data_IF_738394536306
#
_entry.id   IF_738394536306
#
_cell.length_a   1.000
_cell.length_b   1.000
_cell.length_c   1.000
_cell.angle_alpha   90.00
_cell.angle_beta   90.00
_cell.angle_gamma   90.00
#
_symmetry.space_group_name_H-M   'P 1'
#
loop_
_entity.id
_entity.type
_entity.pdbx_description
1 polymer ?
#
# COMPACT_ATOMS: atom_id res chain seq x y z
N UNK A 1 14.49 -4.77 -44.46
CA UNK A 1 13.60 -5.77 -44.66
C UNK A 1 13.19 -5.78 -42.70
N UNK A 2 13.63 -5.50 -41.88
CA UNK A 2 13.22 -5.58 -40.95
C UNK A 2 12.35 -4.64 -40.10
N UNK A 3 13.22 -3.15 -40.41
CA UNK A 3 11.92 -1.80 -40.57
C UNK A 3 10.66 -2.01 -41.06
N UNK A 4 10.46 -2.27 -42.41
CA UNK A 4 9.54 -2.54 -43.28
C UNK A 4 8.64 -3.30 -42.34
N UNK A 5 8.90 -5.08 -42.14
CA UNK A 5 8.07 -5.82 -41.50
C UNK A 5 7.61 -5.42 -40.28
N UNK A 6 8.16 -4.42 -39.67
CA UNK A 6 7.68 -3.90 -38.04
C UNK A 6 6.48 -3.41 -38.25
N UNK A 7 6.47 -2.26 -39.76
CA UNK A 7 5.63 -1.24 -40.11
C UNK A 7 4.38 -1.72 -40.30
N UNK A 8 4.89 -2.69 -40.81
CA UNK A 8 2.82 -3.38 -41.16
C UNK A 8 2.73 -4.26 -40.57
N UNK A 9 3.43 -4.56 -39.53
CA UNK A 9 2.82 -5.10 -38.15
C UNK A 9 1.96 -4.41 -36.97
N UNK A 10 2.20 -2.64 -36.96
CA UNK A 10 1.80 -2.19 -36.57
C UNK A 10 0.75 -0.99 -37.24
N UNK A 11 0.26 -1.23 -38.55
CA UNK A 11 -0.87 -0.64 -39.31
C UNK A 11 -1.99 -1.03 -38.93
N UNK A 12 -2.91 -0.24 -38.39
CA UNK A 12 -4.55 -0.71 -38.32
C UNK A 12 -5.19 -1.11 -39.36
N UNK A 13 -4.46 -2.03 -40.25
CA UNK A 13 -5.55 -2.97 -40.97
C UNK A 13 -5.57 -4.10 -40.42
N UNK A 14 -6.23 -5.05 -41.47
CA UNK A 14 -6.77 -6.61 -41.04
C UNK A 14 -5.33 -7.06 -40.03
N UNK A 15 -4.16 -7.48 -41.11
CA UNK A 15 -3.26 -8.10 -40.56
C UNK A 15 -2.43 -7.68 -39.27
N UNK A 16 -2.43 -6.09 -39.24
CA UNK A 16 -2.03 -5.28 -38.00
C UNK A 16 -2.55 -5.69 -36.74
N UNK A 17 -3.68 -5.64 -36.71
CA UNK A 17 -4.53 -5.66 -35.41
C UNK A 17 -4.61 -7.25 -34.87
N UNK A 18 -5.08 -7.94 -36.43
CA UNK A 18 -5.03 -9.67 -36.10
C UNK A 18 -3.83 -10.17 -35.34
N UNK A 19 -2.67 -9.51 -35.99
CA UNK A 19 -1.02 -9.86 -35.70
C UNK A 19 -1.14 -9.61 -33.86
N UNK A 20 -1.63 -8.37 -33.47
CA UNK A 20 -1.40 -7.62 -31.97
C UNK A 20 -2.12 -8.74 -31.13
N UNK A 21 -3.57 -8.77 -31.44
CA UNK A 21 -4.45 -9.20 -30.86
C UNK A 21 -4.19 -10.95 -30.50
N UNK A 22 -3.39 -11.47 -31.44
CA UNK A 22 -2.68 -12.95 -31.60
C UNK A 22 -1.53 -12.81 -30.29
N UNK A 23 -1.00 -11.79 -30.57
CA UNK A 23 0.33 -11.85 -29.67
C UNK A 23 0.04 -11.63 -28.20
N UNK A 24 -0.86 -10.78 -28.10
CA UNK A 24 -1.55 -10.31 -26.81
C UNK A 24 -1.58 -11.60 -26.03
N UNK A 25 -2.68 -12.22 -26.66
CA UNK A 25 -3.56 -13.56 -26.18
C UNK A 25 -2.54 -14.78 -25.82
N UNK A 26 -1.18 -14.65 -26.64
CA UNK A 26 -0.37 -15.99 -26.14
C UNK A 26 0.51 -14.97 -25.29
N UNK A 27 1.31 -13.63 -25.28
CA UNK A 27 2.12 -13.78 -23.93
C UNK A 27 1.52 -12.67 -23.03
N UNK A 28 -0.14 -12.40 -22.80
CA UNK A 28 -0.36 -11.72 -22.25
C UNK A 28 -1.13 -12.50 -20.47
N UNK A 29 -1.44 -13.32 -21.16
CA UNK A 29 -2.17 -14.37 -19.65
C UNK A 29 -1.75 -14.71 -18.12
N UNK A 30 -0.21 -14.59 -18.55
CA UNK A 30 0.74 -14.77 -17.27
C UNK A 30 0.65 -13.55 -16.62
N UNK A 31 0.56 -12.25 -17.08
CA UNK A 31 0.34 -11.01 -16.36
C UNK A 31 -1.25 -10.62 -15.77
N UNK A 32 -2.00 -10.59 -17.36
CA UNK A 32 -3.77 -10.37 -16.91
C UNK A 32 -4.80 -11.27 -16.36
N UNK A 33 -4.44 -12.48 -16.64
CA UNK A 33 -5.05 -13.70 -16.91
C UNK A 33 -5.56 -14.36 -18.33
N UNK A 34 -6.84 -14.89 -18.18
CA UNK A 34 -7.15 -15.61 -19.50
C UNK A 34 -7.42 -15.38 -20.58
N UNK A 35 -6.80 -14.82 -21.72
CA UNK A 35 -6.87 -14.63 -22.66
C UNK A 35 -7.93 -15.07 -23.76
N UNK A 36 -8.66 -14.80 -24.61
CA UNK A 36 -9.46 -15.24 -25.56
C UNK A 36 -9.55 -14.32 -26.83
N UNK A 37 -8.87 -14.46 -27.91
CA UNK A 37 -8.98 -13.21 -29.28
C UNK A 37 -10.55 -13.52 -29.65
N UNK A 38 -10.95 -12.21 -30.01
CA UNK A 38 -12.71 -12.45 -30.81
C UNK A 38 -12.60 -11.04 -31.48
N UNK A 39 -13.68 -12.19 -32.64
CA UNK A 39 -14.02 -10.82 -33.86
C UNK A 39 -14.41 -9.56 -33.20
N UNK A 40 -14.25 -8.83 -34.80
CA UNK A 40 -15.29 -7.58 -34.37
C UNK A 40 -15.41 -7.21 -35.88
N UNK A 41 -16.70 -6.92 -35.57
CA UNK A 41 -17.55 -6.22 -37.00
C UNK A 41 -17.51 -5.03 -37.34
N UNK A 42 -17.85 -4.66 -38.77
CA UNK A 42 -18.38 -2.96 -38.75
C UNK A 42 -19.19 -2.10 -38.23
N UNK A 43 -20.12 -3.02 -36.93
CA UNK A 43 -21.27 -2.21 -36.29
C UNK A 43 -20.09 -1.92 -34.86
N UNK A 44 -18.94 -2.30 -34.81
CA UNK A 44 -18.30 -2.47 -34.00
C UNK A 44 -17.00 -1.36 -33.69
N UNK A 45 -16.41 -1.34 -35.32
CA UNK A 45 -15.27 -1.06 -35.80
C UNK A 45 -15.26 -0.51 -37.27
N UNK A 46 -15.28 0.68 -37.35
CA UNK A 46 -15.45 1.51 -38.66
C UNK A 46 -14.16 0.67 -40.01
N UNK A 47 -13.73 0.56 -39.23
CA UNK A 47 -12.00 0.07 -40.04
C UNK A 47 -13.01 -0.90 -40.63
N UNK A 48 -13.65 -1.53 -39.90
CA UNK A 48 -13.86 -3.50 -40.81
C UNK A 48 -14.92 -3.44 -41.64
N UNK A 49 -14.66 -3.82 -42.90
CA UNK A 49 -15.67 -3.86 -44.49
C UNK A 49 -17.06 -4.38 -43.67
N UNK A 50 -18.39 -4.00 -44.48
CA UNK A 50 -19.29 -4.33 -44.09
C UNK A 50 -19.54 -5.82 -44.56
N UNK A 51 -19.79 -6.73 -43.35
CA UNK A 51 -20.18 -8.05 -43.92
C UNK A 51 -18.77 -8.87 -43.65
N UNK A 52 -17.74 -8.13 -43.03
CA UNK A 52 -16.15 -9.12 -42.70
C UNK A 52 -16.23 -8.75 -40.81
N UNK A 53 -15.69 -9.66 -40.67
CA UNK A 53 -15.10 -9.94 -39.65
C UNK A 53 -13.68 -9.40 -38.75
N UNK A 54 -13.00 -8.98 -38.42
CA UNK A 54 -11.67 -8.83 -37.78
C UNK A 54 -10.82 -9.39 -36.55
N UNK A 55 -10.48 -10.67 -36.36
CA UNK A 55 -10.07 -11.18 -35.18
C UNK A 55 -9.22 -10.17 -34.17
N UNK A 56 -9.57 -9.24 -34.24
CA UNK A 56 -8.89 -7.51 -33.70
C UNK A 56 -8.94 -7.50 -31.89
N UNK A 57 -9.64 -8.12 -31.15
CA UNK A 57 -9.91 -7.98 -30.07
C UNK A 57 -9.46 -8.95 -28.91
N UNK A 58 -9.03 -8.59 -27.80
CA UNK A 58 -8.64 -9.94 -26.64
C UNK A 58 -9.54 -9.41 -25.59
N UNK A 59 -10.10 -10.24 -25.39
CA UNK A 59 -10.90 -10.55 -23.91
C UNK A 59 -10.15 -11.05 -23.00
N UNK A 60 -9.99 -10.43 -21.73
CA UNK A 60 -9.26 -10.41 -20.66
C UNK A 60 -10.90 -11.36 -19.80
N UNK A 61 -10.71 -12.79 -20.31
CA UNK A 61 -12.00 -13.34 -18.91
C UNK A 61 -12.32 -12.58 -17.44
N UNK A 62 -11.43 -12.66 -16.78
CA UNK A 62 -11.00 -12.20 -15.60
C UNK A 62 -9.68 -11.72 -15.28
N UNK A 63 -9.72 -10.33 -15.25
CA UNK A 63 -8.07 -9.66 -14.94
C UNK A 63 -7.63 -9.19 -13.41
N UNK A 64 -6.43 -10.32 -13.63
CA UNK A 64 -5.47 -10.23 -12.40
C UNK A 64 -5.57 -9.01 -11.74
N UNK A 65 -5.73 -7.80 -12.20
CA UNK A 65 -5.51 -6.25 -11.50
C UNK A 65 -7.26 -6.35 -11.00
N UNK A 66 -8.17 -6.52 -11.43
CA UNK A 66 -9.07 -6.68 -11.10
C UNK A 66 -10.13 -7.50 -10.28
N UNK A 67 -9.08 -8.60 -10.27
CA UNK A 67 -9.47 -9.66 -9.14
C UNK A 67 -8.96 -9.79 -7.95
N UNK A 68 -8.43 -9.41 -7.75
CA UNK A 68 -7.48 -8.99 -6.50
C UNK A 68 -8.60 -8.72 -5.50
N UNK A 69 -9.75 -7.73 -6.03
CA UNK A 69 -10.19 -6.80 -4.79
C UNK A 69 -11.65 -6.96 -4.77
N UNK A 70 -12.36 -7.88 -5.44
CA UNK A 70 -13.83 -7.72 -5.99
C UNK A 70 -14.97 -9.11 -4.70
N UNK A 71 -14.51 -8.83 -3.75
CA UNK A 71 -14.77 -9.89 -3.08
C UNK A 71 -15.72 -9.73 -1.47
N UNK A 72 -15.93 -8.50 -1.33
CA UNK A 72 -16.77 -7.79 -0.19
C UNK A 72 -17.78 -6.82 -0.54
N UNK A 73 -18.64 -7.33 -0.47
CA UNK A 73 -20.07 -6.67 -0.92
C UNK A 73 -21.35 -7.46 -0.45
N UNK A 74 -22.07 -6.90 1.15
CA UNK A 74 -23.16 -6.73 1.47
C UNK A 74 -23.45 -6.29 2.69
N UNK A 75 -23.92 -5.37 3.37
CA UNK A 75 -24.04 -5.03 5.10
C UNK A 75 -24.51 -3.22 5.16
N UNK A 76 -25.78 -2.92 5.77
CA UNK A 76 -26.58 -1.96 5.85
C UNK A 76 -26.33 -1.42 7.31
N UNK A 77 -26.59 0.41 7.51
CA UNK A 77 -26.42 1.41 8.59
C UNK A 77 -26.98 1.06 9.85
N UNK A 78 -26.37 1.30 11.17
CA UNK A 78 -27.22 1.58 12.01
C UNK A 78 -26.57 2.82 13.16
N UNK A 79 -27.18 3.76 13.68
CA UNK A 79 -26.62 5.16 14.25
C UNK A 79 -26.56 5.11 15.65
N UNK A 80 -26.40 6.07 16.41
CA UNK A 80 -26.15 6.63 17.80
C UNK A 80 -24.97 6.33 18.32
N UNK A 81 -24.55 7.24 19.33
CA UNK A 81 -24.75 8.32 20.47
C UNK A 81 -23.26 8.99 20.69
N UNK A 82 -23.85 10.20 21.32
CA UNK A 82 -22.43 11.06 21.53
C UNK A 82 -22.29 10.86 23.41
N UNK A 83 -20.77 11.01 22.99
CA UNK A 83 -19.77 10.15 24.35
C UNK A 83 -19.98 11.66 25.42
N UNK A 84 -19.25 11.72 26.39
CA UNK A 84 -19.16 12.45 27.62
C UNK A 84 -17.40 12.68 27.60
N UNK A 85 -17.30 13.71 28.33
CA UNK A 85 -15.09 13.95 28.48
C UNK A 85 -14.86 13.41 30.03
N UNK A 86 -13.75 13.14 29.86
CA UNK A 86 -12.64 12.98 30.87
C UNK A 86 -12.22 13.94 31.79
N UNK A 87 -11.43 13.89 32.41
CA UNK A 87 -10.61 15.04 32.93
C UNK A 87 -9.23 15.22 33.48
N UNK A 88 -8.66 16.53 33.19
CA UNK A 88 -6.91 16.35 32.92
C UNK A 88 -6.25 16.35 34.14
N UNK A 89 -5.34 15.94 33.90
CA UNK A 89 -3.85 15.26 34.84
C UNK A 89 -2.47 16.48 34.41
N UNK A 90 -2.11 16.72 34.97
CA UNK A 90 0.02 17.23 34.34
C UNK A 90 0.87 16.76 34.42
N UNK A 91 1.91 17.35 34.18
CA UNK A 91 3.01 17.53 34.30
C UNK A 91 3.68 16.29 33.98
N UNK A 92 3.83 15.56 32.71
CA UNK A 92 4.24 14.00 31.87
C UNK A 92 5.67 13.89 31.38
N UNK A 93 6.27 12.62 32.07
CA UNK A 93 7.11 12.12 31.45
C UNK A 93 7.36 11.91 29.66
N UNK A 94 7.99 11.34 28.87
CA UNK A 94 7.89 11.26 27.44
C UNK A 94 6.91 10.38 27.09
N UNK A 95 6.99 9.32 27.83
CA UNK A 95 6.15 7.95 28.06
C UNK A 95 4.21 9.14 27.98
N UNK A 96 4.19 9.09 28.73
CA UNK A 96 2.73 10.00 29.23
C UNK A 96 2.55 11.12 28.27
N UNK A 97 3.60 11.92 27.55
CA UNK A 97 3.10 12.68 26.12
C UNK A 97 2.36 12.00 24.95
N UNK A 98 3.49 10.94 24.86
CA UNK A 98 3.30 10.09 23.66
C UNK A 98 1.65 9.28 23.89
N UNK A 99 1.28 9.32 25.22
CA UNK A 99 -0.31 8.19 25.32
C UNK A 99 -1.38 9.67 25.26
N UNK A 100 -0.83 10.65 25.73
CA UNK A 100 -1.91 11.73 25.77
C UNK A 100 -1.74 12.33 23.98
N UNK A 101 -0.90 11.69 23.57
CA UNK A 101 -1.30 12.28 21.99
C UNK A 101 -1.89 11.07 21.48
N UNK A 102 -1.62 9.78 21.63
CA UNK A 102 -2.49 8.91 21.27
C UNK A 102 -4.11 8.77 21.53
N UNK A 103 -4.27 9.47 23.03
CA UNK A 103 -5.81 9.70 23.27
C UNK A 103 -6.19 10.84 22.48
N UNK A 104 -5.54 12.05 22.10
CA UNK A 104 -5.82 12.94 21.34
C UNK A 104 -6.30 12.57 19.49
N UNK A 105 -5.49 11.83 19.02
CA UNK A 105 -5.96 10.95 17.54
C UNK A 105 -7.62 9.88 18.02
N UNK A 106 -7.74 9.23 19.03
CA UNK A 106 -8.89 8.76 19.43
C UNK A 106 -9.81 9.72 19.26
N UNK A 107 -9.62 10.52 20.17
CA UNK A 107 -10.96 11.37 20.35
C UNK A 107 -10.98 12.31 18.93
N UNK A 108 -10.09 12.98 18.17
CA UNK A 108 -11.03 13.36 17.14
C UNK A 108 -10.93 12.53 15.64
N UNK A 109 -10.97 11.13 15.81
CA UNK A 109 -10.96 10.48 14.94
C UNK A 109 -12.73 9.79 15.36
N UNK A 110 -13.22 9.58 16.41
CA UNK A 110 -14.62 9.17 16.61
C UNK A 110 -14.02 7.76 16.97
N UNK A 111 -13.15 7.38 17.67
CA UNK A 111 -12.82 6.19 17.62
C UNK A 111 -13.85 4.91 18.13
N UNK A 112 -14.14 3.72 17.48
CA UNK A 112 -15.42 3.22 18.34
C UNK A 112 -15.06 2.48 19.61
N UNK A 113 -15.92 2.20 20.06
CA UNK A 113 -15.84 1.33 21.85
C UNK A 113 -14.76 0.09 21.80
N UNK A 114 -14.80 -0.56 20.47
CA UNK A 114 -13.63 -1.85 20.54
C UNK A 114 -12.25 -1.42 20.48
N UNK A 115 -12.28 -0.32 19.46
CA UNK A 115 -10.87 0.22 19.34
C UNK A 115 -10.15 0.72 20.49
N UNK A 116 -11.49 1.32 21.13
CA UNK A 116 -10.50 2.00 22.54
C UNK A 116 -10.59 0.90 23.27
N UNK A 117 -11.13 -0.28 23.85
CA UNK A 117 -11.32 -0.83 24.51
C UNK A 117 -9.83 -2.04 24.46
N UNK A 118 -9.81 -2.42 22.95
CA UNK A 118 -8.43 -2.79 22.21
C UNK A 118 -7.12 -1.99 22.82
N UNK A 119 -6.92 -0.58 22.68
CA UNK A 119 -6.41 -0.09 22.78
C UNK A 119 -5.66 0.08 24.16
N UNK A 120 -6.92 0.51 25.29
CA UNK A 120 -6.57 0.65 26.58
C UNK A 120 -5.54 -0.91 27.22
N UNK A 121 -6.20 -2.32 26.31
CA UNK A 121 -6.09 -3.53 27.26
C UNK A 121 -4.00 -3.22 26.61
N UNK A 122 -3.97 -2.79 25.25
CA UNK A 122 -2.57 -2.77 25.29
C UNK A 122 -1.60 -1.92 25.72
N UNK A 123 -2.13 -1.05 25.81
CA UNK A 123 -1.30 0.22 26.65
C UNK A 123 -1.07 -0.37 27.82
N UNK A 124 -2.23 -1.45 28.76
CA UNK A 124 -1.96 -1.47 30.14
C UNK A 124 -0.97 -2.86 30.03
N UNK A 125 -1.09 -4.40 28.89
CA UNK A 125 -0.21 -5.33 29.43
C UNK A 125 0.76 -4.97 28.94
N UNK A 126 1.16 -4.03 27.63
CA UNK A 126 2.49 -4.38 26.77
C UNK A 126 3.09 -2.65 27.31
N UNK A 127 2.10 -1.20 26.81
CA UNK A 127 3.02 -0.28 26.97
C UNK A 127 3.55 0.53 28.80
N UNK A 128 2.36 -0.03 29.32
CA UNK A 128 2.71 0.81 30.96
C UNK A 128 3.91 -0.18 31.49
N UNK A 129 3.30 -1.54 31.26
CA UNK A 129 4.69 -2.53 31.66
C UNK A 129 6.29 -2.60 31.11
N UNK A 130 5.86 -2.44 29.63
CA UNK A 130 7.73 -2.00 29.27
C UNK A 130 8.19 -0.54 29.27
N UNK A 131 7.81 0.72 29.66
CA UNK A 131 8.09 1.66 30.01
C UNK A 131 9.37 1.97 30.82
N UNK A 132 9.40 0.79 31.97
CA UNK A 132 10.23 1.38 33.26
C UNK A 132 11.96 0.75 32.61
N UNK A 133 11.28 -0.44 32.08
CA UNK A 133 12.11 -1.11 31.32
C UNK A 133 13.36 -0.52 29.72
N UNK A 134 12.39 0.60 29.58
CA UNK A 134 12.46 0.69 27.95
C UNK A 134 13.73 1.76 27.94
N UNK A 135 14.90 1.96 26.79
CA UNK A 135 15.37 3.44 26.92
C UNK A 135 15.03 4.44 26.27
N UNK A 136 15.08 5.65 26.51
CA UNK A 136 14.88 7.29 26.09
C UNK A 136 14.59 6.86 24.51
N UNK A 137 13.48 7.18 24.18
CA UNK A 137 12.98 7.12 22.59
C UNK A 137 12.45 6.00 21.99
N UNK A 138 12.73 4.93 22.99
CA UNK A 138 12.20 3.67 22.61
C UNK A 138 10.55 3.40 22.13
N UNK A 139 9.92 4.53 22.81
CA UNK A 139 8.58 4.50 22.44
C UNK A 139 7.95 5.85 21.25
N UNK A 140 7.59 5.09 20.33
CA UNK A 140 7.30 5.82 18.67
C UNK A 140 5.88 5.96 18.70
N UNK A 141 5.13 6.96 18.14
CA UNK A 141 4.23 7.10 17.41
C UNK A 141 4.16 7.85 16.23
N UNK A 142 3.57 6.75 15.31
CA UNK A 142 3.48 7.10 13.80
C UNK A 142 2.25 7.30 13.18
N UNK A 143 1.83 8.39 12.68
CA UNK A 143 0.80 8.94 12.55
C UNK A 143 0.44 9.53 11.03
N UNK A 144 -0.81 8.99 9.74
CA UNK A 144 -0.43 9.63 8.73
C UNK A 144 -0.89 10.97 8.60
N UNK A 145 -0.93 11.77 7.75
CA UNK A 145 -0.98 13.29 7.42
C UNK A 145 -2.71 13.52 7.64
N UNK A 146 -3.37 12.21 7.11
CA UNK A 146 -5.19 12.43 7.10
C UNK A 146 -5.26 11.98 8.34
N UNK A 147 -4.35 11.13 8.85
CA UNK A 147 -5.32 10.79 10.94
C UNK A 147 -5.73 9.72 10.44
N UNK A 148 -5.57 8.79 9.24
CA UNK A 148 -6.63 7.64 9.05
C UNK A 148 -6.72 6.96 9.98
N UNK A 149 -5.18 7.10 10.72
CA UNK A 149 -4.79 5.47 11.49
C UNK A 149 -3.94 5.90 12.32
N UNK A 150 -3.18 5.41 12.79
CA UNK A 150 -1.77 5.50 13.70
C UNK A 150 -1.75 4.56 14.17
N UNK A 151 0.15 3.84 14.40
CA UNK A 151 0.47 3.11 15.06
C UNK A 151 1.53 4.00 16.28
N UNK A 152 1.08 2.58 17.61
CA UNK A 152 2.16 3.27 18.58
C UNK A 152 2.95 1.94 18.85
N UNK A 153 3.95 2.19 19.07
CA UNK A 153 5.16 0.90 19.53
C UNK A 153 5.92 1.40 20.77
N UNK A 154 7.08 0.46 21.61
CA UNK A 154 7.90 1.05 22.43
C UNK A 154 8.67 -0.44 21.95
N UNK A 155 9.78 -0.19 22.05
CA UNK A 155 10.91 -1.12 22.03
C UNK A 155 11.73 -1.52 23.67
N UNK A 156 11.91 -2.46 24.03
CA UNK A 156 12.30 -3.01 25.14
C UNK A 156 12.74 -4.54 25.05
N UNK A 157 13.90 -5.26 25.54
CA UNK A 157 14.33 -6.33 26.31
C UNK A 157 13.53 -7.66 25.46
N UNK A 158 13.64 -8.12 24.64
CA UNK A 158 13.18 -9.10 24.28
C UNK A 158 12.33 -10.55 24.62
N UNK A 159 13.03 -11.12 25.82
CA UNK A 159 12.51 -12.13 26.30
C UNK A 159 11.09 -11.05 27.23
N UNK A 160 11.35 -9.93 27.96
CA UNK A 160 10.01 -9.24 28.20
C UNK A 160 8.57 -8.92 27.02
N UNK A 161 9.23 -8.39 26.20
CA UNK A 161 8.75 -8.17 24.58
C UNK A 161 7.27 -9.84 24.42
N UNK A 162 8.45 -10.94 24.19
CA UNK A 162 7.62 -12.17 24.09
C UNK A 162 6.37 -12.63 24.91
N UNK A 163 7.00 -12.21 26.31
CA UNK A 163 6.11 -12.74 27.79
C UNK A 163 4.94 -11.50 27.47
N UNK A 164 5.13 -9.87 26.94
CA UNK A 164 4.02 -9.15 27.11
C UNK A 164 3.28 -8.91 25.72
N UNK A 165 3.59 -10.18 24.88
CA UNK A 165 2.62 -10.58 23.76
C UNK A 165 1.84 -11.82 23.74
N UNK A 166 2.49 -12.52 24.69
CA UNK A 166 1.38 -13.77 24.93
C UNK A 166 0.40 -13.26 25.62
N UNK A 167 0.20 -12.72 26.76
CA UNK A 167 -0.26 -11.99 27.70
C UNK A 167 -1.28 -11.19 27.40
N UNK A 168 -0.64 -10.33 26.08
CA UNK A 168 -1.75 -9.51 25.49
C UNK A 168 -2.79 -10.28 24.78
N UNK A 169 -1.92 -10.80 23.98
CA UNK A 169 -3.43 -12.38 23.01
C UNK A 169 -3.85 -12.69 23.86
N UNK A 170 -3.57 -13.50 25.02
CA UNK A 170 -4.51 -14.52 25.58
C UNK A 170 -5.63 -13.23 26.36
N UNK A 171 -5.50 -11.73 26.43
CA UNK A 171 -6.40 -11.25 26.86
C UNK A 171 -6.85 -10.89 25.78
N UNK A 172 -7.07 -10.82 24.39
CA UNK A 172 -7.39 -10.33 23.38
C UNK A 172 -8.11 -11.61 22.59
N UNK A 173 -8.54 -13.08 23.69
CA UNK A 173 -8.75 -14.11 23.58
C UNK A 173 -8.72 -14.88 21.90
N UNK A 174 -7.02 -14.39 21.83
CA UNK A 174 -6.34 -15.17 20.31
C UNK A 174 -6.65 -16.44 20.28
N UNK A 175 -7.34 -16.76 19.22
CA UNK A 175 -7.17 -18.42 18.90
C UNK A 175 -6.11 -19.19 18.74
N UNK A 176 -5.07 -18.38 17.98
CA UNK A 176 -4.88 -19.07 16.99
C UNK A 176 -3.28 -18.40 17.15
N UNK A 177 -2.02 -19.13 17.73
CA UNK A 177 -0.85 -18.38 18.30
C UNK A 177 -0.09 -19.08 17.42
N UNK A 178 -0.41 -18.97 16.35
CA UNK A 178 1.06 -19.51 15.50
C UNK A 178 1.78 -18.13 14.92
N UNK A 179 1.18 -17.31 14.94
CA UNK A 179 2.24 -16.00 14.78
C UNK A 179 3.27 -15.49 15.87
N UNK A 180 3.01 -16.09 17.24
CA UNK A 180 3.57 -15.85 18.58
C UNK A 180 4.61 -16.99 18.47
N UNK A 181 3.93 -17.78 17.98
CA UNK A 181 5.54 -19.06 17.36
C UNK A 181 6.57 -18.94 16.61
N UNK A 182 6.19 -17.97 15.79
CA UNK A 182 6.89 -17.95 14.67
C UNK A 182 7.71 -16.46 15.02
N UNK A 183 7.26 -15.83 15.76
CA UNK A 183 7.85 -14.55 16.58
C UNK A 183 9.03 -15.12 17.66
N UNK A 184 8.77 -16.47 18.16
CA UNK A 184 9.43 -17.12 19.14
C UNK A 184 10.26 -18.08 18.69
N UNK A 185 10.10 -18.39 17.35
CA UNK A 185 11.02 -19.08 16.40
C UNK A 185 12.04 -18.55 15.57
N UNK A 186 11.59 -17.49 15.64
CA UNK A 186 12.69 -16.32 14.21
C UNK A 186 14.36 -16.86 15.38
N UNK A 187 15.18 -16.20 14.19
CA UNK A 187 16.22 -16.85 14.95
C UNK A 187 17.04 -16.01 15.68
N UNK A 188 16.54 -16.17 16.51
CA UNK A 188 17.59 -15.25 17.56
C UNK A 188 18.56 -15.78 18.13
N UNK A 189 19.41 -16.78 18.07
CA UNK A 189 20.15 -17.34 18.78
C UNK A 189 21.42 -17.50 17.74
N UNK A 190 21.33 -17.17 16.84
CA UNK A 190 22.39 -16.60 15.83
C UNK A 190 23.43 -14.94 16.19
N UNK A 191 22.00 -14.34 16.71
CA UNK A 191 22.76 -12.56 16.57
C UNK A 191 22.62 -12.30 18.10
N UNK A 192 22.71 -11.58 18.38
CA UNK A 192 22.47 -10.21 19.72
C UNK A 192 21.73 -9.42 19.75
N UNK A 193 20.20 -10.23 19.14
CA UNK A 193 18.95 -9.36 19.51
C UNK A 193 18.42 -9.29 20.65
N UNK A 194 19.10 -8.02 21.30
CA UNK A 194 18.41 -7.78 22.88
C UNK A 194 16.89 -7.24 23.17
N UNK A 195 16.62 -6.48 21.45
CA UNK A 195 15.66 -6.00 22.08
C UNK A 195 14.77 -5.93 21.23
N UNK A 196 13.26 -5.92 21.00
CA UNK A 196 12.55 -6.26 20.08
C UNK A 196 11.24 -4.85 20.33
N UNK A 197 10.33 -4.08 19.27
CA UNK A 197 9.61 -2.99 19.70
C UNK A 197 8.18 -4.21 19.42
N UNK A 198 7.23 -4.26 20.22
CA UNK A 198 5.77 -4.03 19.88
C UNK A 198 5.26 -2.77 19.49
N UNK A 199 4.06 -3.55 19.09
CA UNK A 199 2.96 -2.06 18.53
C UNK A 199 2.00 -2.45 18.25
N UNK A 200 0.90 -1.56 18.33
CA UNK A 200 -0.61 -1.59 18.27
C UNK A 200 -1.15 -0.56 16.96
N UNK A 201 -1.60 -1.18 16.19
CA UNK A 201 -2.22 -0.56 15.50
C UNK A 201 -3.88 0.07 15.26
N UNK A 202 -4.58 1.22 14.99
CA UNK A 202 -5.78 1.66 14.84
C UNK A 202 -5.81 1.95 13.57
N UNK A 203 -6.90 1.38 12.64
CA UNK A 203 -7.36 2.20 11.04
C UNK A 203 -8.82 2.28 10.84
N UNK A 204 -8.89 3.03 9.90
CA UNK A 204 -10.55 3.53 9.57
C UNK A 204 -11.43 3.55 10.76
N UNK A 205 -11.07 4.77 11.71
CA UNK A 205 -11.78 4.78 12.74
C UNK A 205 -13.32 5.61 12.25
N UNK A 206 -14.32 5.61 12.84
CA UNK A 206 -15.43 6.12 12.53
C UNK A 206 -16.45 5.58 10.93
N UNK A 207 -15.13 4.54 10.63
CA UNK A 207 -16.04 3.38 9.30
C UNK A 207 -17.16 2.35 9.97
N UNK A 208 -17.63 1.78 9.41
CA UNK A 208 -18.62 0.70 9.16
C UNK A 208 -17.56 -0.65 9.50
N UNK A 209 -16.26 -0.34 9.75
CA UNK A 209 -15.59 -1.86 9.09
C UNK A 209 -14.22 -1.09 10.15
N UNK A 210 -14.22 -0.82 11.33
CA UNK A 210 -12.90 0.14 12.41
C UNK A 210 -11.91 -1.23 12.37
N UNK A 211 -10.87 -1.18 12.21
CA UNK A 211 -9.63 -1.80 12.11
C UNK A 211 -8.80 -1.67 13.41
N UNK A 212 -8.12 -3.02 13.57
CA UNK A 212 -7.48 -2.90 15.06
C UNK A 212 -6.62 -3.99 14.62
N UNK A 213 -5.14 -3.83 14.98
CA UNK A 213 -4.13 -4.93 14.84
C UNK A 213 -3.10 -4.84 15.65
N UNK A 214 -1.81 -5.90 16.27
CA UNK A 214 -1.32 -5.80 16.61
C UNK A 214 0.21 -6.52 16.27
N UNK A 215 0.93 -6.23 16.79
CA UNK A 215 2.27 -6.89 16.16
C UNK A 215 3.52 -6.46 16.92
N UNK A 216 4.80 -6.86 16.45
CA UNK A 216 6.34 -6.68 16.54
C UNK A 216 6.82 -5.94 15.34
N UNK A 217 8.41 -5.44 15.57
CA UNK A 217 9.14 -5.15 14.79
C UNK A 217 10.41 -5.76 15.21
N UNK A 218 11.12 -6.28 14.41
CA UNK A 218 12.60 -6.43 14.49
C UNK A 218 13.33 -5.43 13.72
N UNK A 219 14.37 -4.53 14.61
CA UNK A 219 15.32 -4.13 13.69
C UNK A 219 16.63 -4.64 13.69
N UNK A 220 16.84 -5.47 13.17
CA UNK A 220 17.96 -6.51 12.98
C UNK A 220 17.90 -7.01 10.82
N UNK A 221 19.11 -7.30 10.43
CA UNK A 221 18.96 -7.78 9.61
C UNK A 221 18.75 -9.49 9.60
N UNK A 222 18.04 -9.54 8.62
CA UNK A 222 17.01 -10.75 8.05
C UNK A 222 18.12 -11.94 6.97
N UNK A 223 18.69 -12.78 6.73
CA UNK A 223 18.81 -13.24 5.84
C UNK A 223 17.55 -13.68 4.92
N UNK A 224 18.20 -14.01 3.53
CA UNK A 224 16.59 -14.53 2.82
C UNK A 224 15.91 -15.54 3.21
N UNK A 225 16.99 -16.56 3.46
CA UNK A 225 16.48 -17.77 3.99
C UNK A 225 15.61 -17.99 5.00
N UNK A 226 15.35 -17.18 6.20
CA UNK A 226 14.63 -16.72 7.10
C UNK A 226 13.56 -15.88 6.64
N UNK A 227 14.22 -14.69 6.08
CA UNK A 227 12.83 -13.91 5.26
C UNK A 227 11.84 -15.05 4.69
N UNK A 228 12.03 -15.88 3.42
CA UNK A 228 11.27 -16.87 2.68
C UNK A 228 10.40 -17.93 3.96
N UNK A 229 10.97 -18.34 5.17
CA UNK A 229 9.99 -18.67 5.97
C UNK A 229 8.97 -17.83 6.51
N UNK A 230 9.96 -16.61 7.08
CA UNK A 230 8.18 -15.86 8.08
C UNK A 230 8.10 -14.57 7.06
N UNK A 231 7.51 -14.38 5.89
CA UNK A 231 7.14 -13.52 4.96
C UNK A 231 6.30 -14.32 4.24
N UNK A 232 4.90 -14.05 4.41
CA UNK A 232 3.57 -14.38 3.32
C UNK A 232 4.12 -15.22 1.93
N UNK A 233 4.23 -16.05 1.49
CA UNK A 233 4.50 -16.49 0.44
C UNK A 233 3.14 -16.03 -0.78
N UNK A 234 3.97 -15.31 -1.60
CA UNK A 234 3.11 -14.62 -2.77
C UNK A 234 3.84 -14.50 -4.09
N UNK A 235 3.03 -14.19 -5.11
CA UNK A 235 4.05 -13.86 -6.44
C UNK A 235 4.74 -12.18 -5.99
N UNK A 236 4.52 -11.89 -5.59
CA UNK A 236 5.18 -10.65 -4.92
C UNK A 236 6.08 -10.66 -4.23
N UNK A 237 6.07 -11.42 -3.42
CA UNK A 237 7.32 -11.57 -2.34
C UNK A 237 8.34 -12.51 -3.66
N UNK A 238 8.06 -13.15 -4.11
CA UNK A 238 9.38 -13.69 -5.09
C UNK A 238 9.91 -12.52 -5.71
N UNK A 239 8.68 -11.61 -6.33
CA UNK A 239 8.91 -10.37 -7.35
C UNK A 239 10.15 -9.69 -6.00
N UNK A 240 9.25 -9.15 -5.21
CA UNK A 240 10.65 -8.09 -4.31
C UNK A 240 11.52 -9.00 -3.82
N UNK A 241 11.58 -9.87 -3.91
CA UNK A 241 13.06 -10.77 -3.21
C UNK A 241 13.69 -10.84 -4.37
N UNK A 242 13.68 -11.15 -5.73
CA UNK A 242 14.31 -11.31 -6.79
C UNK A 242 14.86 -9.41 -7.12
N UNK A 243 14.01 -8.82 -7.11
CA UNK A 243 14.40 -7.37 -7.28
C UNK A 243 15.73 -7.09 -6.49
N UNK A 244 15.16 -6.85 -5.08
CA UNK A 244 16.07 -6.59 -3.65
C UNK A 244 17.62 -7.23 -4.15
N UNK A 245 17.69 -8.19 -4.36
CA UNK A 245 18.47 -9.12 -4.46
C UNK A 245 19.51 -9.00 -5.67
N UNK A 246 18.79 -8.06 -6.85
CA UNK A 246 19.51 -7.69 -8.36
C UNK A 246 19.85 -6.56 -8.04
N UNK A 247 19.39 -5.71 -6.66
CA UNK A 247 20.20 -4.34 -6.57
C UNK A 247 21.02 -5.02 -5.15
N UNK A 248 21.31 -5.93 -4.52
CA UNK A 248 22.15 -6.40 -3.05
C UNK A 248 21.99 -6.17 -1.99
N UNK A 249 20.15 -5.71 -1.89
CA UNK A 249 19.43 -5.55 -1.06
C UNK A 249 19.34 -6.32 -0.13
N UNK A 250 19.51 -6.54 0.95
CA UNK A 250 19.09 -7.50 2.25
C UNK A 250 18.20 -6.56 3.23
N UNK A 251 17.28 -7.54 3.82
CA UNK A 251 15.81 -6.96 4.51
C UNK A 251 16.69 -6.03 6.23
N UNK A 252 17.05 -5.25 6.46
CA UNK A 252 17.34 -4.67 7.33
C UNK A 252 16.65 -4.19 8.99
N UNK A 253 15.15 -4.81 8.44
CA UNK A 253 14.19 -4.68 9.73
C UNK A 253 12.84 -5.87 8.95
N UNK A 254 12.21 -6.76 10.10
CA UNK A 254 11.34 -7.30 9.75
C UNK A 254 10.21 -6.93 10.80
N UNK A 255 9.00 -6.67 10.14
CA UNK A 255 7.78 -6.31 11.56
C UNK A 255 6.60 -7.59 10.67
N UNK A 256 5.44 -7.90 11.85
CA UNK A 256 4.83 -8.61 11.63
C UNK A 256 3.61 -8.62 12.47
N UNK A 257 2.74 -8.62 11.84
CA UNK A 257 1.35 -9.00 12.82
C UNK A 257 1.60 -10.47 13.71
N UNK A 258 0.70 -9.96 15.13
CA UNK A 258 0.34 -10.99 15.40
C UNK A 258 -0.78 -11.93 15.35
N UNK A 259 -1.72 -10.94 15.06
CA UNK A 259 -3.26 -11.51 14.85
C UNK A 259 -3.36 -12.54 13.46
N UNK A 260 -4.06 -13.18 13.75
CA UNK A 260 -4.25 -14.01 12.43
C UNK A 260 -5.03 -13.46 11.44
N UNK A 261 -5.46 -12.42 11.60
CA UNK A 261 -6.92 -12.26 10.66
C UNK A 261 -6.03 -11.15 10.02
N UNK A 262 -5.54 -11.72 8.37
CA UNK A 262 -5.08 -10.51 7.30
C UNK A 262 -4.15 -10.39 7.60
N UNK A 263 -2.83 -11.63 8.25
CA UNK A 263 -1.61 -10.97 9.32
C UNK A 263 -0.49 -10.01 7.69
N UNK A 264 -0.56 -8.97 8.22
CA UNK A 264 0.79 -8.40 7.74
C UNK A 264 1.86 -8.44 7.88
N UNK A 265 2.56 -8.80 7.05
CA UNK A 265 4.43 -8.60 7.62
C UNK A 265 5.06 -7.81 6.54
N UNK A 266 6.11 -7.10 7.13
CA UNK A 266 6.63 -5.61 6.29
C UNK A 266 8.02 -6.20 6.20
N UNK A 267 8.84 -6.09 5.38
CA UNK A 267 10.50 -5.54 5.27
C UNK A 267 10.96 -4.45 5.01
N UNK A 268 11.89 -3.78 6.03
CA UNK A 268 12.76 -2.74 5.39
C UNK A 268 14.02 -3.17 5.31
N UNK A 269 14.36 -1.84 4.00
CA UNK A 269 15.88 -2.17 3.54
C UNK A 269 16.74 -0.64 3.78
N UNK A 270 17.76 -0.81 3.91
CA UNK A 270 18.44 0.67 4.10
C UNK A 270 18.95 1.00 2.93
N UNK A 271 19.18 2.18 2.35
CA UNK A 271 18.98 2.36 0.66
C UNK A 271 20.46 3.10 0.66
N UNK A 272 20.99 2.72 1.38
CA UNK A 272 22.84 3.40 1.21
C UNK A 272 23.60 3.08 -0.41
N UNK A 273 22.82 3.37 -1.46
CA UNK A 273 23.07 3.03 -2.64
C UNK A 273 24.07 4.06 -2.78
N UNK A 274 24.62 5.11 -2.59
CA UNK A 274 25.01 6.18 -2.58
C UNK A 274 24.94 7.62 -2.30
N UNK A 275 24.49 8.47 -3.01
CA UNK A 275 24.24 10.39 -2.49
C UNK A 275 22.45 9.81 -2.11
N UNK A 276 22.22 10.35 -1.23
CA UNK A 276 20.73 10.45 -0.55
C UNK A 276 19.54 10.36 -2.25
N UNK A 277 20.25 11.16 -3.11
CA UNK A 277 19.04 11.35 -4.47
C UNK A 277 19.13 10.00 -4.87
N UNK A 278 20.06 9.27 -5.42
CA UNK A 278 20.13 8.10 -6.02
C UNK A 278 19.77 7.10 -5.35
N UNK A 279 19.75 6.87 -3.92
CA UNK A 279 19.00 5.93 -2.54
C UNK A 279 17.37 5.59 -3.14
N UNK A 280 17.24 7.51 -3.17
CA UNK A 280 15.54 7.43 -3.20
C UNK A 280 15.18 7.42 -4.35
N UNK A 281 16.14 7.56 -5.88
CA UNK A 281 15.33 7.10 -7.15
C UNK A 281 15.62 5.42 -7.23
N UNK A 282 16.73 4.71 -6.37
CA UNK A 282 16.65 3.42 -6.73
C UNK A 282 15.27 2.63 -5.74
N UNK A 283 14.86 3.45 -4.90
CA UNK A 283 13.43 2.90 -3.86
C UNK A 283 12.35 3.36 -4.75
N UNK A 284 12.19 4.29 -5.37
CA UNK A 284 11.17 4.57 -6.71
C UNK A 284 11.18 3.75 -7.43
N UNK A 285 12.18 3.26 -8.47
CA UNK A 285 12.04 2.55 -9.62
C UNK A 285 12.20 1.24 -9.38
N UNK A 286 11.84 0.33 -7.26
CA UNK A 286 11.61 -0.73 -6.89
C UNK A 286 9.80 -0.15 -6.78
N UNK A 287 9.43 0.86 -6.20
CA UNK A 287 7.94 0.88 -7.00
C UNK A 287 7.57 0.57 -7.83
N UNK A 288 8.13 1.00 -9.05
CA UNK A 288 7.29 0.82 -10.46
C UNK A 288 7.27 -0.75 -10.73
N UNK A 289 8.77 -1.16 -10.49
CA UNK A 289 8.89 -2.52 -10.62
C UNK A 289 7.67 -3.52 -9.81
N UNK A 290 7.53 -3.07 -8.99
CA UNK A 290 6.70 -4.27 -7.96
C UNK A 290 4.96 -3.11 -8.00
N UNK A 291 4.94 -2.84 -8.98
CA UNK A 291 3.37 -2.22 -9.58
C UNK A 291 2.60 -1.33 -8.82
N UNK A 292 3.77 -0.14 -8.11
CA UNK A 292 3.01 0.53 -7.75
C UNK A 292 3.21 1.81 -8.36
N UNK A 293 2.41 3.07 -8.39
CA UNK A 293 2.14 4.18 -9.42
C UNK A 293 3.63 5.35 -8.64
N UNK A 294 4.01 5.49 -9.27
CA UNK A 294 5.18 6.43 -9.03
C UNK A 294 4.57 7.80 -8.72
N UNK A 295 5.27 8.91 -7.66
CA UNK A 295 4.49 10.01 -7.12
C UNK A 295 4.42 10.70 -8.34
N UNK A 296 3.64 12.26 -8.85
CA UNK A 296 3.45 12.87 -9.15
C UNK A 296 5.16 13.43 -9.41
N UNK A 297 5.39 14.26 -11.01
CA UNK A 297 6.29 15.31 -10.92
C UNK A 297 6.62 16.65 -10.00
N UNK A 298 5.56 17.15 -9.22
CA UNK A 298 5.29 17.55 -8.00
C UNK A 298 5.98 17.14 -6.48
N UNK A 299 5.46 15.77 -6.18
CA UNK A 299 5.86 14.89 -5.48
C UNK A 299 7.37 14.43 -5.37
N UNK A 300 7.38 14.15 -7.52
CA UNK A 300 9.01 13.15 -7.12
C UNK A 300 9.90 14.07 -6.56
N UNK A 301 9.52 15.56 -7.22
CA UNK A 301 10.67 16.21 -6.92
C UNK A 301 10.50 16.72 -5.36
N UNK A 302 9.34 17.03 -4.54
CA UNK A 302 9.32 17.32 -3.12
C UNK A 302 10.38 15.97 -2.41
N UNK A 303 10.03 14.92 -2.64
CA UNK A 303 10.54 13.46 -2.35
C UNK A 303 11.97 13.28 -2.92
N UNK A 304 12.75 14.10 -3.57
CA UNK A 304 14.08 14.15 -4.37
C UNK A 304 15.19 15.39 -3.55
N UNK A 305 14.35 15.80 -2.91
CA UNK A 305 14.64 17.46 -2.12
C UNK A 305 14.68 17.23 -0.64
N UNK A 306 14.24 15.95 -0.04
CA UNK A 306 14.28 15.49 1.13
C UNK A 306 15.57 15.36 1.88
N UNK A 307 15.93 16.79 2.99
CA UNK A 307 16.75 16.32 3.15
C UNK A 307 16.76 15.82 4.32
N UNK A 308 17.57 14.16 4.82
CA UNK A 308 17.43 13.39 5.48
C UNK A 308 18.96 12.57 6.12
N UNK A 309 19.08 12.03 7.28
CA UNK A 309 20.17 11.42 7.41
C UNK A 309 20.18 9.93 6.82
N UNK A 310 19.08 9.13 6.67
CA UNK A 310 19.04 8.07 6.28
C UNK A 310 17.53 7.68 5.27
N UNK A 311 17.54 6.72 4.66
CA UNK A 311 16.88 6.39 3.83
C UNK A 311 16.47 5.06 3.81
N UNK A 312 15.34 4.51 3.83
CA UNK A 312 14.79 3.49 4.14
C UNK A 312 13.27 3.05 2.93
N UNK A 313 13.58 1.87 2.72
CA UNK A 313 12.30 1.10 1.44
C UNK A 313 11.72 0.41 2.53
N UNK A 314 10.42 0.66 2.96
CA UNK A 314 9.55 -0.67 3.30
C UNK A 314 8.97 -1.23 2.46
N UNK A 315 8.55 -2.12 2.59
CA UNK A 315 7.20 -3.05 1.84
C UNK A 315 6.70 -4.16 2.67
N UNK A 316 5.28 -3.80 2.85
CA UNK A 316 4.52 -4.72 3.55
C UNK A 316 3.63 -5.71 2.34
N UNK A 317 3.43 -6.76 3.26
CA UNK A 317 2.78 -7.98 2.19
C UNK A 317 1.84 -8.65 3.08
N UNK A 318 0.53 -8.68 2.66
CA UNK A 318 -0.87 -9.70 3.56
C UNK A 318 -0.44 -10.99 2.58
N UNK A 319 -1.38 -11.57 3.02
CA UNK A 319 -1.77 -13.08 2.63
C UNK A 319 -1.78 -12.79 1.10
N UNK A 320 -2.35 -11.69 0.51
CA UNK A 320 -2.62 -11.50 -1.14
C UNK A 320 -1.22 -11.12 -2.20
N UNK A 321 -0.83 -10.06 -1.58
CA UNK A 321 0.95 -10.14 -1.59
C UNK A 321 1.05 -8.75 -1.35
N UNK A 322 1.63 -7.49 -2.07
CA UNK A 322 2.38 -6.21 -1.66
C UNK A 322 0.82 -5.61 -1.35
N UNK A 323 0.70 -4.98 -0.19
CA UNK A 323 -0.25 -4.21 0.47
C UNK A 323 0.18 -2.73 0.44
N UNK A 324 1.58 -2.69 0.97
CA UNK A 324 2.07 -0.84 0.69
C UNK A 324 3.33 -1.22 0.39
N UNK A 325 4.22 0.16 -0.36
CA UNK A 325 5.77 0.44 -0.36
C UNK A 325 5.85 1.94 0.01
N UNK A 326 7.03 2.20 0.89
CA UNK A 326 6.94 3.59 2.06
C UNK A 326 8.55 3.79 1.53
N UNK A 327 9.08 4.97 1.36
CA UNK A 327 9.77 5.42 1.28
C UNK A 327 10.18 6.68 2.82
N UNK A 328 10.93 5.66 4.02
CA UNK A 328 11.35 6.56 5.26
C UNK A 328 12.04 7.50 5.14
N UNK A 329 12.23 8.28 5.80
CA UNK A 329 13.29 9.48 5.90
C UNK A 329 13.67 10.00 7.55
N UNK A 330 14.74 9.44 7.60
CA UNK A 330 15.32 9.68 9.47
C UNK A 330 15.89 10.73 9.24
N UNK A 331 15.25 11.22 10.75
CA UNK A 331 15.82 13.18 10.79
C UNK A 331 15.58 13.64 9.31
N UNK A 332 14.38 14.12 9.29
CA UNK A 332 14.07 15.06 8.24
C UNK A 332 14.45 16.43 8.28
N UNK A 333 14.24 17.32 7.87
CA UNK A 333 14.11 18.98 7.92
C UNK A 333 12.99 19.44 8.40
N UNK A 334 12.44 20.15 9.05
CA UNK A 334 11.35 20.16 9.95
C UNK A 334 10.19 20.69 8.90
N UNK A 335 10.38 21.46 7.80
CA UNK A 335 9.24 21.82 6.48
C UNK A 335 9.04 20.48 5.47
N UNK A 336 9.58 19.45 5.78
CA UNK A 336 9.26 18.40 4.89
C UNK A 336 8.17 18.41 5.30
N UNK A 337 7.62 17.62 6.30
CA UNK A 337 6.14 17.31 6.54
C UNK A 337 4.99 17.79 5.61
N UNK A 338 5.35 19.25 5.58
CA UNK A 338 4.49 20.52 4.86
C UNK A 338 4.57 20.50 3.44
N UNK A 339 5.82 20.09 3.14
CA UNK A 339 6.75 20.81 1.53
C UNK A 339 5.78 18.84 0.85
N UNK A 340 5.62 18.19 1.14
CA UNK A 340 5.71 16.40 0.67
C UNK A 340 3.83 16.69 0.69
N UNK A 341 3.52 16.85 1.85
CA UNK A 341 2.12 16.68 1.67
C UNK A 341 1.17 17.46 0.32
N UNK A 342 1.32 19.03 0.24
CA UNK A 342 1.48 19.81 -0.32
C UNK A 342 1.71 19.82 -2.13
N UNK A 343 2.95 18.87 -2.01
CA UNK A 343 3.17 18.38 -3.31
C UNK A 343 2.70 17.17 -3.55
N UNK A 344 2.06 15.89 -2.76
CA UNK A 344 1.57 15.22 -3.05
C UNK A 344 -0.20 15.27 -3.16
N UNK A 345 -0.84 16.63 -2.62
CA UNK A 345 -1.85 16.58 -2.51
C UNK A 345 -2.89 15.79 -1.98
N UNK A 346 -2.10 15.38 -0.43
CA UNK A 346 -2.61 14.88 0.24
C UNK A 346 -3.32 15.69 1.53
N UNK A 347 -4.95 15.16 1.87
CA UNK A 347 -5.51 16.33 2.92
C UNK A 347 -4.30 16.14 4.35
N UNK A 348 -4.37 17.25 4.73
CA UNK A 348 -3.79 17.37 6.25
C UNK A 348 -4.93 18.16 7.43
N UNK A 349 -4.75 17.49 8.63
CA UNK A 349 -5.20 17.82 9.29
C UNK A 349 -4.27 18.69 10.30
N UNK A 350 -4.51 19.66 9.82
CA UNK A 350 -3.38 20.67 10.40
C UNK A 350 -3.51 20.91 11.56
N UNK A 351 -4.83 21.15 11.91
CA UNK A 351 -4.89 21.83 13.61
C UNK A 351 -4.68 20.68 14.77
N UNK A 352 -4.74 18.94 14.03
CA UNK A 352 -4.99 17.81 14.91
C UNK A 352 -3.22 17.80 15.04
N UNK A 353 -2.83 17.61 13.54
CA UNK A 353 -0.99 18.00 13.94
C UNK A 353 -0.49 18.60 14.47
N UNK A 354 -0.58 20.04 14.51
CA UNK A 354 -0.24 20.94 15.46
C UNK A 354 -1.11 20.80 16.60
N UNK A 355 -1.32 20.24 17.09
CA UNK A 355 -1.95 19.50 18.76
C UNK A 355 -1.03 18.68 19.16
N UNK A 356 -0.40 17.99 18.06
CA UNK A 356 0.44 16.77 18.16
C UNK A 356 1.88 16.89 18.63
N UNK A 357 2.47 18.27 17.68
CA UNK A 357 3.82 18.71 17.43
C UNK A 357 3.68 19.42 18.66
N UNK A 358 2.75 20.29 19.55
CA UNK A 358 2.90 20.81 20.89
C UNK A 358 2.75 19.83 22.26
N UNK A 359 2.24 18.84 22.14
CA UNK A 359 2.03 17.86 23.07
C UNK A 359 3.31 17.06 22.86
N UNK A 360 3.99 16.75 21.97
CA UNK A 360 4.84 15.98 21.77
C UNK A 360 6.37 16.74 22.09
N UNK A 361 6.30 18.02 21.67
CA UNK A 361 7.31 19.24 22.37
C UNK A 361 8.44 18.35 21.10
N UNK A 362 8.22 18.08 19.69
CA UNK A 362 9.73 17.32 19.09
C UNK A 362 8.75 17.25 17.61
N UNK A 363 10.33 17.76 17.06
CA UNK A 363 10.36 17.56 15.64
C UNK A 363 9.45 15.77 15.18
N UNK A 364 9.12 15.89 13.86
CA UNK A 364 8.82 14.02 13.32
C UNK A 364 10.83 13.66 13.59
N UNK A 365 10.88 12.46 14.14
CA UNK A 365 11.98 11.74 13.87
C UNK A 365 12.21 10.81 12.64
N UNK A 366 10.94 10.72 12.06
CA UNK A 366 10.64 9.99 10.75
C UNK A 366 10.01 10.76 9.95
N UNK A 367 9.97 10.92 8.53
CA UNK A 367 8.63 11.41 7.71
C UNK A 367 8.57 10.24 6.79
N UNK A 368 7.46 9.93 6.42
CA UNK A 368 6.98 8.62 5.44
C UNK A 368 6.57 9.08 4.10
N UNK A 369 6.67 8.64 2.85
CA UNK A 369 6.06 8.83 1.90
C UNK A 369 5.90 7.56 1.63
N UNK A 370 4.11 6.93 1.42
CA UNK A 370 4.07 5.94 1.16
C UNK A 370 2.86 5.85 0.19
N UNK A 371 2.71 4.64 -0.72
CA UNK A 371 2.29 4.35 -1.66
C UNK A 371 1.46 2.90 -1.51
N UNK A 372 0.17 3.30 -0.84
CA UNK A 372 -0.55 2.02 -0.93
C UNK A 372 -1.26 1.55 -2.13
N UNK A 373 -1.63 0.35 -2.10
CA UNK A 373 -1.54 -1.12 -3.29
C UNK A 373 -3.45 -0.18 -3.52
N UNK A 374 -3.37 0.57 -4.18
CA UNK A 374 -4.83 0.81 -4.27
C UNK A 374 -5.69 0.27 -4.99
N UNK A 375 -6.37 -0.67 -4.85
CA UNK A 375 -7.49 -1.54 -5.66
C UNK A 375 -8.09 -0.91 -5.97
N UNK A 376 -7.85 0.11 -7.16
CA UNK A 376 -8.89 0.68 -7.59
C UNK A 376 -9.35 0.70 -8.84
N UNK A 377 -10.43 1.32 -9.36
CA UNK A 377 -10.74 1.55 -10.44
C UNK A 377 -9.44 2.35 -11.27
N UNK A 378 -8.57 4.00 -10.61
CA UNK A 378 -7.74 4.56 -10.81
C UNK A 378 -6.35 3.36 -10.72
N UNK A 379 -6.17 2.90 -10.22
CA UNK A 379 -5.40 1.57 -11.06
C UNK A 379 -4.87 1.01 -12.26
N UNK A 380 -6.58 0.41 -12.30
CA UNK A 380 -6.95 -0.36 -13.49
C UNK A 380 -6.34 1.04 -15.29
N UNK A 381 -7.09 1.88 -14.83
CA UNK A 381 -7.35 2.98 -15.78
C UNK A 381 -5.44 4.09 -15.59
N UNK A 382 -4.90 3.96 -14.86
CA UNK A 382 -3.42 4.61 -13.97
C UNK A 382 -2.61 4.25 -14.43
N UNK A 383 -2.45 2.68 -14.27
CA UNK A 383 -1.42 1.74 -14.77
C UNK A 383 -1.47 1.04 -15.70
N UNK A 384 -2.80 0.47 -16.39
CA UNK A 384 -3.00 -0.72 -17.78
C UNK A 384 -3.74 0.35 -19.07
N UNK A 385 -4.85 1.07 -18.82
CA UNK A 385 -5.86 1.57 -19.92
C UNK A 385 -5.26 2.92 -20.35
N UNK A 386 -4.90 3.97 -19.73
CA UNK A 386 -3.98 5.04 -20.14
C UNK A 386 -2.81 4.47 -20.83
N UNK A 387 -1.75 4.00 -20.05
CA UNK A 387 -0.68 3.79 -20.88
C UNK A 387 -0.30 3.00 -21.95
N UNK A 388 -1.13 2.19 -21.69
CA UNK A 388 -1.13 1.31 -23.47
C UNK A 388 -1.84 1.75 -24.57
N UNK A 389 -3.32 2.10 -23.95
CA UNK A 389 -3.95 3.09 -25.44
C UNK A 389 -2.48 4.22 -25.62
N UNK A 390 -1.80 5.14 -25.10
CA UNK A 390 -1.00 5.90 -24.98
C UNK A 390 0.29 5.44 -25.98
N UNK A 391 0.79 4.77 -25.51
CA UNK A 391 1.91 3.49 -26.40
C UNK A 391 1.34 3.11 -27.78
N UNK A 392 0.80 2.44 -27.88
CA UNK A 392 -0.85 1.80 -28.85
C UNK A 392 -0.48 3.64 -29.52
N UNK A 393 -1.23 4.24 -29.80
CA UNK A 393 -1.88 5.22 -30.35
C UNK A 393 -0.83 5.91 -30.55
N UNK A 394 0.10 6.74 -29.67
CA UNK A 394 1.14 8.26 -29.97
C UNK A 394 2.21 7.65 -30.29
N UNK A 395 2.91 6.15 -29.79
CA UNK A 395 3.94 5.85 -29.76
C UNK A 395 4.14 5.02 -31.23
N UNK A 396 3.35 3.93 -31.11
CA UNK A 396 3.13 2.81 -32.27
C UNK A 396 2.85 2.75 -33.34
N UNK A 397 1.69 4.06 -32.88
CA UNK A 397 0.88 4.59 -34.42
C UNK A 397 -0.33 3.80 -34.56
N UNK A 398 -0.61 2.69 -34.00
CA UNK A 398 -2.37 2.14 -34.10
C UNK A 398 -2.69 2.15 -32.86
N UNK A 399 -3.86 2.48 -33.13
CA UNK A 399 -5.02 3.03 -32.21
C UNK A 399 -5.47 1.58 -31.60
N UNK A 400 -5.44 1.83 -30.01
CA UNK A 400 -6.16 0.76 -28.83
C UNK A 400 -7.06 1.34 -28.10
N UNK A 401 -8.07 0.75 -28.13
CA UNK A 401 -9.15 0.24 -26.80
C UNK A 401 -8.95 0.02 -26.00
N UNK A 402 -9.23 -0.09 -24.54
CA UNK A 402 -9.27 -1.09 -23.51
C UNK A 402 -10.60 -0.52 -22.59
N UNK A 403 -11.03 -1.67 -22.62
CA UNK A 403 -12.84 -1.57 -22.26
C UNK A 403 -12.39 -2.38 -20.82
N UNK A 404 -12.03 -1.84 -20.01
CA UNK A 404 -12.49 -3.01 -18.52
C UNK A 404 -14.07 -2.77 -17.92
N UNK A 405 -14.49 -4.02 -17.72
CA UNK A 405 -15.40 -4.07 -16.64
C UNK A 405 -14.86 -4.18 -15.60
N UNK A 406 -15.56 -3.44 -14.15
CA UNK A 406 -15.67 -3.29 -12.79
C UNK A 406 -16.90 -4.57 -12.18
N UNK A 407 -17.81 -4.86 -12.94
CA UNK A 407 -18.71 -5.98 -12.33
C UNK A 407 -18.48 -7.53 -12.43
N UNK A 408 -17.66 -7.76 -13.51
CA UNK A 408 -17.74 -9.21 -14.10
C UNK A 408 -15.83 -9.15 -14.10
N UNK A 409 -15.16 -8.60 -13.79
CA UNK A 409 -14.06 -7.91 -13.54
C UNK A 409 -12.98 -8.58 -14.94
N UNK A 410 -13.38 -8.30 -15.57
CA UNK A 410 -13.40 -8.44 -16.94
C UNK A 410 -12.60 -7.04 -18.16
N UNK A 411 -11.26 -7.14 -18.80
CA UNK A 411 -11.14 -6.44 -19.75
C UNK A 411 -11.22 -6.26 -21.18
N UNK A 412 -11.53 -5.80 -22.11
CA UNK A 412 -11.23 -6.26 -23.76
C UNK A 412 -10.18 -4.98 -24.35
N UNK A 413 -9.42 -5.93 -24.88
CA UNK A 413 -8.61 -5.04 -25.67
C UNK A 413 -8.92 -5.06 -26.91
N UNK A 414 -9.38 -3.75 -28.02
CA UNK A 414 -9.71 -3.35 -29.06
C UNK A 414 -8.46 -3.07 -29.76
N UNK A 415 -8.14 -3.56 -30.58
CA UNK A 415 -6.61 -3.06 -31.82
C UNK A 415 -7.57 -2.14 -32.66
N UNK A 416 -6.67 -1.16 -33.14
CA UNK A 416 -7.33 -0.71 -34.17
C UNK A 416 -8.09 0.12 -33.82
N UNK A 417 -9.25 0.28 -32.56
CA UNK A 417 -10.22 1.26 -31.83
C UNK A 417 -9.73 2.83 -31.67
N UNK A 418 -9.88 3.47 -31.64
CA UNK A 418 -9.69 4.70 -31.07
C UNK A 418 -10.34 5.01 -29.61
N UNK A 419 -9.53 5.39 -28.51
CA UNK A 419 -10.41 5.37 -27.07
C UNK A 419 -11.03 6.34 -27.49
N UNK A 420 -11.80 6.12 -26.67
CA UNK A 420 -12.87 7.31 -26.48
C UNK A 420 -12.43 8.34 -25.38
N UNK A 421 -12.90 9.41 -26.01
CA UNK A 421 -12.58 10.81 -25.43
C UNK A 421 -12.85 10.41 -23.57
N UNK A 422 -11.86 10.77 -22.10
CA UNK A 422 -11.83 10.90 -21.02
C UNK A 422 -13.10 11.16 -20.74
N UNK A 423 -13.98 12.42 -20.84
CA UNK A 423 -15.31 12.84 -20.84
C UNK A 423 -16.42 12.36 -20.95
N UNK A 424 -16.05 10.80 -22.16
CA UNK A 424 -17.31 10.03 -22.46
C UNK A 424 -16.63 8.92 -21.83
N UNK A 425 -15.94 8.35 -21.04
CA UNK A 425 -15.27 7.59 -20.84
C UNK A 425 -16.15 7.25 -19.55
N UNK A 426 -17.07 6.06 -19.30
CA UNK A 426 -18.23 5.94 -17.97
C UNK A 426 -16.97 5.80 -16.77
N UNK A 427 -15.70 4.75 -17.10
CA UNK A 427 -14.96 4.91 -15.49
C UNK A 427 -14.60 6.22 -15.30
N UNK A 428 -14.70 7.39 -15.20
CA UNK A 428 -14.70 8.50 -14.77
C UNK A 428 -15.96 8.29 -13.59
N UNK A 429 -17.44 7.97 -13.82
CA UNK A 429 -18.09 7.99 -13.09
C UNK A 429 -17.77 7.05 -12.05
N UNK A 430 -17.41 5.72 -11.97
CA UNK A 430 -17.38 4.87 -11.78
C UNK A 430 -16.82 4.49 -10.55
N UNK A 431 -17.37 4.50 -8.66
CA UNK A 431 -16.54 4.17 -7.58
C UNK A 431 -15.38 3.36 -7.15
N UNK A 432 -15.04 3.60 -6.41
CA UNK A 432 -13.74 2.63 -6.02
C UNK A 432 -14.62 1.67 -5.40
N UNK A 433 -13.73 0.38 -5.82
CA UNK A 433 -14.21 -0.88 -4.74
C UNK A 433 -14.01 -0.27 -3.58
N UNK A 434 -15.03 -1.45 -2.63
CA UNK A 434 -15.10 -1.25 -1.27
C UNK A 434 -13.72 -1.28 -0.17
N UNK A 435 -12.70 -2.10 -0.60
CA UNK A 435 -11.92 -2.38 -0.26
C UNK A 435 -10.55 -1.13 -0.67
N UNK A 436 -10.83 -0.28 -1.51
CA UNK A 436 -9.96 0.64 -1.92
C UNK A 436 -10.22 2.02 -0.31
N UNK A 437 -8.85 2.14 0.05
CA UNK A 437 -9.08 2.76 1.15
C UNK A 437 -9.13 4.18 0.79
N UNK A 438 -9.28 4.81 -0.01
CA UNK A 438 -9.15 5.97 -0.68
C UNK A 438 -10.77 5.95 -1.06
N UNK A 439 -11.76 5.66 -0.79
CA UNK A 439 -13.35 5.41 -1.49
C UNK A 439 -13.98 6.41 -0.82
N UNK A 440 -14.53 7.42 -1.66
CA UNK A 440 -15.27 7.75 -0.34
C UNK A 440 -16.88 7.30 -1.01
N UNK A 441 -17.88 7.82 0.24
CA UNK A 441 -18.96 7.22 0.75
C UNK A 441 -19.87 7.13 -0.52
N UNK A 442 -20.09 8.02 -1.59
CA UNK A 442 -20.66 8.28 -2.80
C UNK A 442 -19.64 8.94 -4.01
N UNK A 443 -20.11 8.44 -4.85
CA UNK A 443 -19.31 9.23 -6.37
C UNK A 443 -17.64 8.30 -6.79
N UNK A 444 -17.64 8.86 -7.92
CA UNK A 444 -16.57 8.72 -8.81
C UNK A 444 -15.06 8.56 -7.99
N UNK A 445 -14.32 7.52 -8.59
CA UNK A 445 -13.16 7.52 -7.72
C UNK A 445 -12.23 8.59 -7.75
N UNK A 446 -11.46 9.31 -6.71
CA UNK A 446 -11.28 10.47 -6.59
C UNK A 446 -9.68 10.93 -7.60
N UNK A 447 -8.96 9.70 -7.49
CA UNK A 447 -7.80 9.53 -8.17
C UNK A 447 -8.27 9.36 -9.85
N UNK A 448 -9.56 9.35 -10.17
CA UNK A 448 -9.54 9.57 -11.63
C UNK A 448 -10.49 11.12 -12.21
N UNK A 449 -10.56 11.86 -10.79
CA UNK A 449 -10.87 13.45 -11.02
C UNK A 449 -9.95 14.77 -11.17
#
# INVERSE_FOLDING_TARGET
>A
MVEARFRSALQADKFGTELNAWITAVFFPFMVGKCEVQPRTAEEMQQVPPGESWNCAVKIEKCRWLEREGKDSIGEEESFGEGRPFPHLGSYNRHDRIKKAAYLLLEAQKASVEQKQFFETWLKIVFDEACPVSSEGAAQLRVPTDIESFELSIKAPKELMLRLANRFLEACKVPDLRMLQQFAQLQWEKEDVSEVSLWCRLKRFGSSCPGVDAGFHLDHSLEWLVTDIVVPKSEDQANLRNNAMSHRLVPFAYGASLLPIEPESSLTFDMETGSMKSSILSALFMFGAMGFAKPEDLGLTAITHVDAMKCYLLAALGPKGLTRMALRFEKPQASCVSDLTSACNIPMLTNVINDLEIELDKTPGFVEYAAEMSGCVGMCVGLCKRPMQRMFGEVLGMPLSMEPNMEDLSCTMVFGKDPEPWEQDDLQQQPCFRSCATARMTGACPKLS
#
